data_IF_239690365835
#
_entry.id   IF_239690365835
#
_cell.length_a   1.000
_cell.length_b   1.000
_cell.length_c   1.000
_cell.angle_alpha   90.00
_cell.angle_beta   90.00
_cell.angle_gamma   90.00
#
_symmetry.space_group_name_H-M   'P 1'
#
loop_
_entity.id
_entity.type
_entity.pdbx_description
1 polymer ?
#
# COMPACT_ATOMS: atom_id res chain seq x y z
N UNK A 1 -3.64 0.97 -33.57
CA UNK A 1 -4.41 2.05 -32.28
C UNK A 1 -4.47 1.40 -30.84
N UNK A 2 -3.60 1.55 -29.94
CA UNK A 2 -4.08 0.83 -29.04
C UNK A 2 -4.86 1.53 -28.03
N UNK A 3 -6.27 0.91 -28.47
CA UNK A 3 -7.27 0.84 -27.43
C UNK A 3 -6.81 0.47 -25.96
N UNK A 4 -5.74 1.44 -24.75
CA UNK A 4 -5.82 1.49 -22.79
C UNK A 4 -7.23 1.96 -22.95
N UNK A 5 -8.19 1.28 -22.99
CA UNK A 5 -9.25 1.75 -22.72
C UNK A 5 -9.67 2.13 -21.05
N UNK A 6 -8.59 2.61 -20.41
CA UNK A 6 -8.64 3.29 -19.04
C UNK A 6 -9.09 2.89 -17.88
N UNK A 7 -9.40 2.15 -17.51
CA UNK A 7 -9.93 1.07 -17.10
C UNK A 7 -9.49 0.65 -15.84
N UNK A 8 -8.42 -0.39 -15.39
CA UNK A 8 -7.52 -0.68 -14.59
C UNK A 8 -6.45 0.32 -13.69
N UNK A 9 -6.01 1.06 -14.64
CA UNK A 9 -5.02 2.02 -14.61
C UNK A 9 -5.11 2.99 -13.38
N UNK A 10 -6.45 3.86 -14.08
CA UNK A 10 -7.12 5.11 -13.35
C UNK A 10 -7.36 4.46 -11.66
N UNK A 11 -8.42 3.25 -12.01
CA UNK A 11 -8.85 2.44 -10.71
C UNK A 11 -7.83 2.35 -9.72
N UNK A 12 -6.89 1.83 -9.97
CA UNK A 12 -5.49 1.58 -9.14
C UNK A 12 -5.28 2.70 -8.22
N UNK A 13 -4.63 3.88 -9.36
CA UNK A 13 -4.21 5.27 -8.91
C UNK A 13 -5.41 6.18 -8.11
N UNK A 14 -6.92 5.71 -7.93
CA UNK A 14 -7.53 5.89 -6.94
C UNK A 14 -7.67 4.97 -5.79
N UNK A 15 -7.50 4.12 -6.12
CA UNK A 15 -7.63 3.33 -4.79
C UNK A 15 -6.40 3.63 -3.91
N UNK A 16 -5.35 3.81 -4.69
CA UNK A 16 -3.83 4.15 -3.78
C UNK A 16 -4.03 5.54 -2.88
N UNK A 17 -4.66 6.45 -3.93
CA UNK A 17 -4.50 7.98 -3.40
C UNK A 17 -5.90 8.28 -2.49
N UNK A 18 -7.16 7.42 -2.48
CA UNK A 18 -7.99 6.98 -1.22
C UNK A 18 -7.48 6.68 -0.05
N UNK A 19 -6.52 5.32 -0.42
CA UNK A 19 -6.23 4.87 0.92
C UNK A 19 -5.37 5.69 1.56
N UNK A 20 -4.06 6.49 0.99
CA UNK A 20 -3.36 7.46 1.49
C UNK A 20 -4.22 8.59 2.17
N UNK A 21 -5.23 8.93 1.36
CA UNK A 21 -6.27 10.62 2.37
C UNK A 21 -7.20 10.10 3.38
N UNK A 22 -7.51 8.62 3.06
CA UNK A 22 -7.92 7.91 4.62
C UNK A 22 -7.11 7.00 5.76
N UNK A 23 -6.00 7.68 5.65
CA UNK A 23 -4.98 6.91 6.52
C UNK A 23 -4.92 5.64 6.41
N UNK A 24 -5.45 4.69 5.61
CA UNK A 24 -5.42 3.04 5.24
C UNK A 24 -3.82 3.24 4.93
N UNK A 25 -2.95 3.90 4.05
CA UNK A 25 -1.88 3.50 4.09
C UNK A 25 -0.86 4.57 4.12
N UNK A 26 0.03 4.45 4.25
CA UNK A 26 1.05 5.67 4.74
C UNK A 26 2.23 5.26 3.53
N UNK A 27 3.09 6.35 3.26
CA UNK A 27 3.99 5.72 2.22
C UNK A 27 5.73 6.22 3.52
N UNK A 28 6.33 5.33 3.53
CA UNK A 28 7.77 4.87 4.26
C UNK A 28 8.78 4.96 3.91
N UNK A 29 9.80 6.59 3.80
CA UNK A 29 10.76 6.32 3.11
C UNK A 29 12.07 6.84 4.33
N UNK A 30 13.42 6.44 3.48
CA UNK A 30 14.24 7.22 4.52
C UNK A 30 14.31 8.60 4.47
N UNK A 31 14.59 10.01 5.92
CA UNK A 31 15.18 10.99 5.21
C UNK A 31 15.84 11.48 4.17
N UNK A 32 15.72 12.47 3.34
CA UNK A 32 16.73 12.69 2.03
C UNK A 32 16.90 11.42 1.12
N UNK A 33 15.88 10.91 1.49
CA UNK A 33 15.97 9.16 -0.09
C UNK A 33 14.85 10.12 -0.58
N UNK A 34 15.25 9.55 -2.11
CA UNK A 34 14.35 9.45 -3.54
C UNK A 34 13.06 9.07 -2.58
N UNK A 35 11.35 9.93 -2.79
CA UNK A 35 10.08 8.93 -2.31
C UNK A 35 9.76 7.86 -3.47
N UNK A 36 10.53 7.64 -4.74
CA UNK A 36 10.54 6.49 -5.59
C UNK A 36 10.90 4.83 -4.99
N UNK A 37 11.71 5.53 -3.54
CA UNK A 37 12.14 4.31 -2.98
C UNK A 37 11.31 3.86 -1.80
N UNK A 38 10.53 4.86 -1.35
CA UNK A 38 9.66 4.47 -0.08
C UNK A 38 8.55 3.38 0.00
N UNK A 39 8.14 2.63 0.80
CA UNK A 39 7.31 1.91 0.73
C UNK A 39 6.01 1.80 0.53
N UNK A 40 5.16 1.39 0.80
CA UNK A 40 3.54 1.58 1.21
C UNK A 40 3.33 0.74 2.20
N UNK A 41 3.18 1.20 3.66
CA UNK A 41 2.97 0.34 4.98
C UNK A 41 1.43 0.89 5.27
N UNK A 42 1.22 -0.27 6.52
CA UNK A 42 -0.85 -0.26 7.21
C UNK A 42 -0.24 1.19 7.77
N UNK A 43 -1.19 1.93 7.26
CA UNK A 43 -1.22 3.50 7.98
C UNK A 43 -2.35 3.20 9.40
N UNK A 44 -2.25 4.56 10.17
CA UNK A 44 -2.98 4.24 11.12
C UNK A 44 -4.37 4.11 11.62
N UNK A 45 -5.16 4.11 9.97
CA UNK A 45 -6.69 3.62 10.12
C UNK A 45 -7.05 2.70 9.02
N UNK A 46 -5.97 1.60 8.81
CA UNK A 46 -6.21 0.41 7.89
C UNK A 46 -7.05 -0.15 8.24
N UNK A 47 -7.40 -0.58 9.51
CA UNK A 47 -8.60 -1.30 9.84
C UNK A 47 -9.98 -0.19 10.39
N UNK A 48 -10.16 1.00 10.16
CA UNK A 48 -11.37 1.26 9.97
C UNK A 48 -11.39 2.59 9.29
N UNK A 49 -10.55 2.62 8.17
CA UNK A 49 -10.82 3.85 7.08
C UNK A 49 -11.83 2.76 6.21
N UNK A 50 -13.29 3.40 5.59
CA UNK A 50 -13.84 2.77 4.82
C UNK A 50 -13.17 2.65 3.37
N UNK A 51 -13.82 1.88 2.81
CA UNK A 51 -13.17 1.28 1.24
C UNK A 51 -14.31 2.30 0.32
N UNK A 52 -13.78 2.81 -0.91
CA UNK A 52 -14.07 3.54 -1.73
C UNK A 52 -15.74 3.75 -1.94
N UNK A 53 -16.62 4.39 -2.15
CA UNK A 53 -17.81 4.15 -2.72
C UNK A 53 -17.94 3.67 -4.12
N UNK A 54 -16.85 3.64 -4.88
CA UNK A 54 -17.15 2.94 -6.48
C UNK A 54 -16.82 1.54 -6.13
N UNK A 55 -17.69 0.53 -6.45
CA UNK A 55 -16.92 -1.03 -6.38
C UNK A 55 -15.36 -1.09 -7.31
N UNK A 56 -15.16 -0.33 -8.28
CA UNK A 56 -14.19 -0.52 -9.08
C UNK A 56 -12.56 -0.28 -8.65
N UNK A 57 -12.83 0.62 -7.71
CA UNK A 57 -12.03 0.81 -7.04
C UNK A 57 -11.92 0.52 -5.37
N UNK A 58 -13.10 0.13 -4.96
CA UNK A 58 -13.07 -0.96 -3.72
C UNK A 58 -12.46 -2.07 -3.99
N UNK A 59 -12.55 -2.47 -4.91
CA UNK A 59 -11.68 -3.89 -5.31
C UNK A 59 -10.50 -3.49 -5.55
N UNK A 60 -9.94 -2.78 -6.10
CA UNK A 60 -8.65 -2.53 -6.44
C UNK A 60 -7.87 -1.96 -5.07
N UNK A 61 -8.68 -1.75 -4.07
CA UNK A 61 -7.80 -1.06 -2.35
C UNK A 61 -8.17 -2.74 -1.84
N UNK A 62 -8.59 -3.90 -2.05
CA UNK A 62 -8.23 -4.74 -1.78
C UNK A 62 -7.43 -5.51 -1.56
N UNK A 63 -6.99 -5.45 -3.28
CA UNK A 63 -5.75 -5.85 -3.55
C UNK A 63 -4.37 -4.93 -3.10
N UNK A 64 -4.49 -3.75 -2.91
CA UNK A 64 -3.55 -3.21 -2.15
C UNK A 64 -3.67 -3.34 -0.75
N UNK A 65 -4.47 -4.02 -0.27
CA UNK A 65 -4.86 -4.01 1.57
C UNK A 65 -3.89 -5.43 1.49
N UNK A 66 -4.28 -6.50 0.62
CA UNK A 66 -4.03 -7.79 0.75
C UNK A 66 -2.25 -7.77 0.54
N UNK A 67 -1.73 -7.03 -0.59
CA UNK A 67 -0.37 -6.65 -0.54
C UNK A 67 0.60 -6.07 0.77
N UNK A 68 -0.23 -4.81 1.55
CA UNK A 68 0.36 -4.25 2.33
C UNK A 68 0.35 -5.10 3.71
N UNK A 69 -0.67 -6.06 3.75
CA UNK A 69 -0.70 -7.20 4.97
C UNK A 69 0.16 -8.71 4.55
N UNK A 70 0.41 -8.68 3.40
CA UNK A 70 1.49 -9.68 3.08
C UNK A 70 3.02 -8.91 3.10
N UNK A 71 3.55 -8.02 3.15
CA UNK A 71 4.55 -7.33 3.10
C UNK A 71 4.81 -6.96 4.55
N UNK A 72 4.02 -6.19 5.05
CA UNK A 72 4.16 -6.40 6.81
C UNK A 72 4.30 -7.78 7.72
N UNK A 73 3.56 -8.53 7.07
CA UNK A 73 3.67 -10.06 7.77
C UNK A 73 5.09 -10.83 7.64
N UNK A 74 5.31 -10.48 6.32
CA UNK A 74 6.92 -10.52 6.24
C UNK A 74 8.30 -9.72 7.04
N UNK A 75 8.00 -8.67 6.92
CA UNK A 75 8.67 -7.79 7.77
C UNK A 75 8.89 -8.28 9.16
N UNK A 76 8.01 -8.70 9.42
CA UNK A 76 7.31 -9.37 11.22
C UNK A 76 8.25 -10.82 11.34
N UNK A 77 8.01 -11.05 10.65
CA UNK A 77 8.61 -12.65 10.72
C UNK A 77 9.98 -12.65 10.52
N UNK A 78 10.97 -11.65 10.04
CA UNK A 78 12.18 -11.68 9.80
C UNK A 78 13.01 -11.71 11.71
N UNK A 79 13.42 -12.28 11.84
CA UNK A 79 14.13 -13.15 13.09
C UNK A 79 15.17 -11.92 13.24
N UNK A 80 15.20 -11.26 14.40
CA UNK A 80 16.34 -10.85 14.66
C UNK A 80 17.35 -11.60 14.92
N UNK A 81 17.77 -12.39 14.00
CA UNK A 81 18.93 -13.50 14.06
C UNK A 81 20.11 -13.13 13.50
N UNK A 82 20.76 -11.73 13.02
CA UNK A 82 21.90 -11.05 12.45
C UNK A 82 22.76 -10.63 13.81
N UNK A 83 22.47 -10.36 14.97
CA UNK A 83 23.68 -9.79 15.32
C UNK A 83 23.74 -10.09 17.16
N UNK A 84 23.67 -11.24 17.24
CA UNK A 84 24.67 -11.94 18.40
C UNK A 84 25.15 -13.50 18.35
N UNK A 85 26.49 -13.29 17.58
CA UNK A 85 28.02 -14.05 17.24
C UNK A 85 28.81 -13.64 16.92
N UNK A 86 29.42 -12.78 17.89
CA UNK A 86 30.74 -12.43 18.18
C UNK A 86 31.21 -13.16 19.35
#
# INVERSE_FOLDING_TARGET
MNNDDGTPKLAWQHAWHYGIETGRYILVGEPGVDWREAVLQIGPNFETAPLHTDPRIAAEQQVLDNMVIQQHQREQIKPESEDRSK
#
